data_IF_166115200328
#
_entry.id   IF_166115200328
#
_cell.length_a   1.000
_cell.length_b   1.000
_cell.length_c   1.000
_cell.angle_alpha   90.00
_cell.angle_beta   90.00
_cell.angle_gamma   90.00
#
_symmetry.space_group_name_H-M   'P 1'
#
loop_
_entity.id
_entity.type
_entity.pdbx_description
1 polymer ?
#
# COMPACT_ATOMS: atom_id res chain seq x y z
N UNK A 1 26.11 2.95 -19.32
CA UNK A 1 25.06 3.59 -18.75
C UNK A 1 23.52 3.23 -19.71
N UNK A 2 22.91 2.20 -19.73
CA UNK A 2 21.50 2.00 -20.54
C UNK A 2 20.40 2.99 -20.02
N UNK A 3 19.62 3.22 -20.86
CA UNK A 3 18.10 4.26 -20.10
C UNK A 3 17.83 3.37 -19.02
N UNK A 4 17.80 4.06 -17.77
CA UNK A 4 16.89 3.55 -17.06
C UNK A 4 15.51 3.47 -17.42
N UNK A 5 15.04 2.05 -17.24
CA UNK A 5 13.61 1.69 -17.87
C UNK A 5 12.99 2.68 -17.28
N UNK A 6 12.09 3.70 -17.12
CA UNK A 6 10.48 3.98 -16.41
C UNK A 6 9.93 3.04 -15.84
N UNK A 7 10.27 2.58 -14.43
CA UNK A 7 9.48 1.41 -13.98
C UNK A 7 8.00 2.48 -13.10
N UNK A 8 6.97 2.23 -14.17
CA UNK A 8 5.51 2.87 -14.00
C UNK A 8 5.15 2.53 -12.80
N UNK A 9 5.09 3.39 -11.44
CA UNK A 9 4.42 2.20 -9.99
C UNK A 9 3.37 2.75 -10.39
N UNK A 10 2.28 2.52 -9.13
CA UNK A 10 0.64 2.97 -9.15
C UNK A 10 1.03 3.92 -8.00
N UNK A 11 -0.26 4.70 -9.16
CA UNK A 11 -0.21 6.27 -8.19
C UNK A 11 -1.47 5.97 -6.70
N UNK A 12 -2.11 5.04 -7.60
CA UNK A 12 -3.52 5.40 -6.41
C UNK A 12 -3.58 3.38 -6.21
N UNK A 13 -4.77 3.27 -4.99
CA UNK A 13 -5.27 1.89 -4.69
C UNK A 13 -6.43 2.35 -4.62
N UNK A 14 -6.98 1.22 -4.28
CA UNK A 14 -8.56 0.84 -3.06
C UNK A 14 -8.10 -0.33 -2.37
N UNK A 15 -8.62 0.28 -1.08
CA UNK A 15 -8.52 -0.22 0.57
C UNK A 15 -9.70 -1.76 0.01
N UNK A 16 -8.83 -2.81 0.21
CA UNK A 16 -9.59 -4.25 0.61
C UNK A 16 -9.62 -4.27 2.10
N UNK A 17 -9.20 -3.93 3.15
CA UNK A 17 -9.09 -4.63 4.43
C UNK A 17 -8.28 -3.90 5.10
N UNK A 18 -8.28 -2.99 5.90
CA UNK A 18 -7.20 -2.54 7.25
C UNK A 18 -7.61 -2.86 8.65
N UNK A 19 -6.00 -3.44 9.04
CA UNK A 19 -6.21 -3.22 10.65
C UNK A 19 -5.04 -2.82 11.45
N UNK A 20 -6.11 -2.11 12.45
CA UNK A 20 -5.26 -1.25 13.51
C UNK A 20 -4.32 -2.63 14.43
N UNK A 21 -2.78 -2.01 14.34
CA UNK A 21 -1.48 -2.21 15.33
C UNK A 21 -1.61 -4.06 14.55
N UNK A 22 -1.76 -4.06 13.83
CA UNK A 22 -1.06 -5.37 12.87
C UNK A 22 0.58 -5.01 12.36
N UNK A 23 1.27 -6.30 12.51
CA UNK A 23 2.07 -6.16 11.80
C UNK A 23 2.23 -6.84 10.38
N UNK A 24 3.28 -6.39 9.37
CA UNK A 24 3.32 -6.32 8.42
C UNK A 24 4.16 -7.43 7.87
N UNK A 25 3.26 -8.59 6.45
CA UNK A 25 3.85 -9.51 6.36
C UNK A 25 4.66 -9.23 5.31
N UNK A 26 5.09 -7.92 4.51
CA UNK A 26 5.92 -8.19 3.12
C UNK A 26 6.98 -7.52 4.10
N UNK A 27 7.55 -6.84 4.78
CA UNK A 27 8.47 -6.76 5.75
C UNK A 27 8.72 -6.65 7.23
N UNK A 28 9.38 -6.85 7.41
CA UNK A 28 9.35 -7.86 8.83
C UNK A 28 9.80 -6.66 9.99
N UNK A 29 9.35 -6.50 10.99
CA UNK A 29 9.34 -5.42 12.14
C UNK A 29 8.72 -4.03 12.32
N UNK A 30 7.91 -4.30 10.69
CA UNK A 30 6.92 -3.18 10.47
C UNK A 30 5.82 -3.04 10.92
N UNK A 31 5.09 -2.22 12.31
CA UNK A 31 3.76 -2.51 13.04
C UNK A 31 3.02 -1.20 13.35
N UNK A 32 1.70 -1.12 12.52
CA UNK A 32 1.14 -0.19 12.49
C UNK A 32 -0.42 -0.42 11.83
N UNK A 33 -1.12 0.86 11.20
CA UNK A 33 -2.41 0.36 10.70
C UNK A 33 -1.82 -0.05 9.33
N UNK A 34 -2.19 -1.51 8.83
CA UNK A 34 -1.50 -2.26 8.31
C UNK A 34 -3.08 -2.48 7.41
N UNK A 35 -2.82 -1.56 5.50
CA UNK A 35 -3.83 -2.34 4.46
C UNK A 35 -3.64 -2.56 3.27
N UNK A 36 -4.16 -3.81 3.16
CA UNK A 36 -4.33 -4.46 1.86
C UNK A 36 -5.28 -4.29 0.94
N UNK A 37 -4.48 -3.41 -0.19
CA UNK A 37 -5.24 -2.27 -0.70
C UNK A 37 -4.55 -2.60 -2.34
N UNK A 38 -5.67 -3.01 -3.90
CA UNK A 38 -4.83 -2.83 -5.09
C UNK A 38 -4.71 -1.37 -5.82
N UNK A 39 -3.99 -1.90 -6.76
CA UNK A 39 -3.61 -0.49 -7.26
C UNK A 39 -4.21 -0.73 -8.44
N UNK A 40 -4.34 0.58 -8.57
CA UNK A 40 -5.98 1.36 -9.62
C UNK A 40 -5.53 0.77 -10.90
N UNK A 41 -4.39 1.31 -11.99
CA UNK A 41 -4.27 1.00 -12.77
C UNK A 41 -3.68 -0.49 -13.18
N UNK A 42 -2.75 -1.09 -12.36
CA UNK A 42 -2.01 -2.45 -12.54
C UNK A 42 -2.94 -3.87 -11.90
N UNK A 43 -3.61 -3.51 -10.86
CA UNK A 43 -4.66 -4.54 -10.19
C UNK A 43 -3.39 -4.82 -9.47
N UNK A 44 -2.24 -4.13 -8.53
CA UNK A 44 -1.02 -4.94 -8.14
C UNK A 44 -2.00 -4.97 -6.39
N UNK A 45 -1.68 -5.91 -5.81
CA UNK A 45 -1.94 -6.08 -4.99
C UNK A 45 -1.00 -5.92 -3.38
N UNK A 46 -1.07 -4.93 -2.68
CA UNK A 46 -0.02 -4.22 -1.75
C UNK A 46 -0.37 -4.28 -0.68
N UNK A 47 1.02 -4.37 0.15
CA UNK A 47 0.48 -4.11 1.76
C UNK A 47 1.16 -2.67 1.64
N UNK A 48 0.26 -1.78 2.76
CA UNK A 48 0.16 -0.11 3.01
C UNK A 48 0.55 -0.16 4.67
N UNK A 49 1.55 0.23 4.80
CA UNK A 49 1.38 1.42 6.15
C UNK A 49 1.07 2.60 6.37
N UNK A 50 -0.42 2.32 6.63
CA UNK A 50 -0.63 3.84 6.73
C UNK A 50 -0.45 5.15 8.56
N UNK A 51 -0.48 5.90 7.94
CA UNK A 51 -0.15 7.22 9.17
C UNK A 51 -0.90 6.71 10.24
N UNK A 52 -0.26 6.88 11.45
CA UNK A 52 -0.91 7.25 12.55
C UNK A 52 -2.27 7.84 12.96
N UNK A 53 -2.98 7.24 13.60
CA UNK A 53 -4.55 7.61 13.87
C UNK A 53 -5.56 8.00 12.25
N UNK A 54 -4.52 7.41 11.62
CA UNK A 54 -5.87 7.20 10.33
C UNK A 54 -6.85 6.09 10.13
N UNK A 55 -7.59 6.34 9.40
CA UNK A 55 -8.85 5.54 9.40
C UNK A 55 -8.66 4.80 7.86
N UNK A 56 -8.93 3.97 7.37
CA UNK A 56 -9.05 3.15 5.90
C UNK A 56 -10.57 2.73 5.71
N UNK A 57 -11.74 3.59 4.81
CA UNK A 57 -12.63 2.39 4.98
C UNK A 57 -12.38 1.31 3.41
N UNK A 58 -13.60 0.14 3.48
CA UNK A 58 -13.69 -0.75 1.92
C UNK A 58 -13.21 0.34 0.98
N UNK A 59 -13.02 -0.06 -0.37
CA UNK A 59 -13.33 0.84 -1.14
C UNK A 59 -12.65 2.32 -1.45
N UNK A 60 -12.39 2.83 -0.16
CA UNK A 60 -11.56 4.05 -0.31
C UNK A 60 -10.25 3.92 -1.70
N UNK A 61 -10.19 4.91 -2.47
CA UNK A 61 -9.46 4.78 -2.82
C UNK A 61 -8.53 6.08 -2.62
N UNK A 62 -6.84 5.74 -2.10
CA UNK A 62 -6.23 6.29 -1.43
C UNK A 62 -5.06 6.91 -2.46
N UNK A 63 -4.22 7.76 -2.49
CA UNK A 63 -2.91 8.12 -3.06
C UNK A 63 -1.77 7.34 -2.43
N UNK A 64 -0.77 6.80 -3.53
CA UNK A 64 0.20 6.22 -2.86
C UNK A 64 1.27 6.17 -3.76
N UNK A 65 1.66 7.48 -4.68
CA UNK A 65 2.65 8.05 -5.02
C UNK A 65 3.75 8.15 -4.27
N UNK A 66 4.61 8.76 -5.07
CA UNK A 66 6.21 8.82 -4.45
C UNK A 66 6.08 10.00 -3.39
N UNK A 67 5.52 11.16 -3.14
CA UNK A 67 5.08 12.03 -2.58
C UNK A 67 4.18 12.79 -2.34
N UNK A 68 3.70 13.82 -1.04
CA UNK A 68 2.51 14.00 -1.15
C UNK A 68 1.34 12.87 -0.77
N UNK A 69 1.53 12.25 -0.22
CA UNK A 69 0.26 11.49 0.78
C UNK A 69 0.48 11.69 1.65
N UNK A 70 -1.00 11.69 2.23
CA UNK A 70 -1.88 12.68 3.28
C UNK A 70 -2.36 11.35 4.73
N UNK A 71 -2.42 10.19 3.91
CA UNK A 71 -3.16 8.97 5.29
C UNK A 71 -1.82 7.83 4.98
N UNK A 72 -0.71 7.70 4.06
CA UNK A 72 -0.08 6.57 3.86
C UNK A 72 1.27 7.06 3.92
N UNK A 73 1.88 6.22 5.24
CA UNK A 73 3.33 6.16 5.42
C UNK A 73 4.04 6.18 4.55
N UNK A 74 3.87 4.78 4.13
CA UNK A 74 4.42 3.67 2.78
C UNK A 74 4.13 2.81 2.09
N UNK A 75 4.42 2.07 0.99
CA UNK A 75 4.20 1.06 0.18
C UNK A 75 4.83 -0.04 0.81
N UNK A 76 4.75 -0.90 1.10
CA UNK A 76 5.45 -1.85 2.32
C UNK A 76 5.92 -3.05 1.28
N UNK A 77 5.41 -3.62 0.50
CA UNK A 77 5.27 -4.27 -0.65
C UNK A 77 4.31 -5.25 -1.51
N UNK A 78 4.02 -5.91 -2.70
CA UNK A 78 3.53 -6.75 -3.11
C UNK A 78 3.03 -7.89 -2.38
N UNK A 79 2.06 -8.03 -2.46
CA UNK A 79 1.45 -9.54 -2.03
C UNK A 79 0.98 -10.38 -3.14
N UNK A 80 1.01 -11.84 -2.62
CA UNK A 80 0.13 -12.94 -3.43
C UNK A 80 -0.91 -13.28 -3.17
N UNK A 81 -2.41 -13.33 -4.11
CA UNK A 81 -3.53 -13.78 -3.81
C UNK A 81 -3.60 -14.66 -2.92
N UNK A 82 -2.55 -15.32 -2.86
CA UNK A 82 -2.41 -17.09 -1.26
C UNK A 82 -2.52 -16.14 -0.32
N UNK A 83 -1.92 -15.15 0.05
CA UNK A 83 -1.80 -14.55 1.21
C UNK A 83 -3.10 -13.44 1.38
N UNK A 84 -3.89 -13.06 1.11
CA UNK A 84 -5.05 -13.09 1.21
C UNK A 84 -5.81 -13.32 2.39
#
# INVERSE_FOLDING_TARGET
MGPTQIRKYEEYAYVLDSKSRSKSTTVRGRTGIIVIAIGEERLTLLEILGIENSTFDVDERIYIGKEGRTKVQSVLGKMDYVKI
#
